data_IF_055571591879
#
_entry.id   IF_055571591879
#
_cell.length_a   1.000
_cell.length_b   1.000
_cell.length_c   1.000
_cell.angle_alpha   90.00
_cell.angle_beta   90.00
_cell.angle_gamma   90.00
#
_symmetry.space_group_name_H-M   'P 1'
#
loop_
_entity.id
_entity.type
_entity.pdbx_description
1 polymer ?
#
# COMPACT_ATOMS: atom_id res chain seq x y z
N UNK A 1 10.14 -8.97 1.53
CA UNK A 1 9.40 -8.14 1.27
C UNK A 1 8.09 -7.75 1.57
N UNK A 2 7.17 -6.82 1.95
CA UNK A 2 6.14 -6.49 2.44
C UNK A 2 5.92 -5.28 2.35
N UNK A 3 4.28 -5.13 3.01
CA UNK A 3 3.82 -4.13 2.50
C UNK A 3 4.16 -2.42 3.52
N UNK A 4 4.99 -2.67 4.30
CA UNK A 4 5.89 -1.53 4.90
C UNK A 4 7.31 -1.37 4.94
N UNK A 5 8.13 -1.77 3.79
CA UNK A 5 9.57 -2.10 3.58
C UNK A 5 10.19 -0.85 3.05
N UNK A 6 10.08 0.02 3.90
CA UNK A 6 10.29 1.49 3.27
C UNK A 6 11.58 1.63 3.35
N UNK A 7 12.76 0.29 3.57
CA UNK A 7 14.29 0.29 3.07
C UNK A 7 14.59 0.37 1.75
N UNK A 8 13.77 -0.59 1.22
CA UNK A 8 13.62 -1.04 -0.34
C UNK A 8 13.59 0.24 -1.45
N UNK A 9 12.23 1.11 -0.47
CA UNK A 9 12.16 2.47 -1.40
C UNK A 9 12.92 3.58 -0.90
N UNK A 10 13.37 3.57 0.47
CA UNK A 10 14.09 4.20 0.40
C UNK A 10 16.01 4.37 -0.61
N UNK A 11 15.91 3.17 -0.86
CA UNK A 11 17.80 2.69 -1.85
C UNK A 11 17.27 3.30 -3.28
N UNK A 12 15.93 2.59 -3.61
CA UNK A 12 15.64 2.73 -5.23
C UNK A 12 15.84 4.75 -5.30
N UNK A 13 15.12 5.53 -3.94
CA UNK A 13 14.94 6.84 -4.27
C UNK A 13 16.39 7.47 -4.21
N UNK A 14 17.21 6.95 -3.53
CA UNK A 14 18.91 7.44 -3.63
C UNK A 14 19.63 7.05 -4.78
N UNK A 15 19.06 5.89 -5.28
CA UNK A 15 19.89 5.61 -6.47
C UNK A 15 19.89 6.48 -7.23
N UNK A 16 18.02 7.25 -7.44
CA UNK A 16 17.67 7.61 -8.57
C UNK A 16 18.02 9.55 -8.66
N UNK A 17 17.84 9.87 -7.09
CA UNK A 17 18.06 11.36 -6.83
C UNK A 17 19.50 11.61 -7.20
N UNK A 18 20.81 11.46 -7.99
CA UNK A 18 21.52 12.40 -7.77
C UNK A 18 21.34 12.60 -9.33
N UNK A 19 20.56 11.57 -10.37
CA UNK A 19 20.26 11.90 -12.29
C UNK A 19 19.24 12.87 -12.12
N UNK A 20 18.46 13.39 -10.86
CA UNK A 20 16.89 14.23 -11.32
C UNK A 20 17.14 15.79 -10.23
N UNK A 21 16.77 16.30 -10.67
CA UNK A 21 16.83 18.00 -9.89
C UNK A 21 15.36 17.71 -8.86
N UNK A 22 14.30 16.94 -9.64
CA UNK A 22 13.00 17.12 -8.95
C UNK A 22 12.24 15.35 -9.11
N UNK A 23 11.70 14.52 -7.70
CA UNK A 23 11.64 13.67 -7.93
C UNK A 23 9.84 13.33 -7.23
N UNK A 24 9.23 12.83 -8.20
CA UNK A 24 7.90 12.33 -7.81
C UNK A 24 6.98 10.87 -7.29
N UNK A 25 6.36 10.81 -6.40
CA UNK A 25 6.36 9.15 -5.75
C UNK A 25 4.67 9.04 -6.39
N UNK A 26 4.76 8.03 -7.38
CA UNK A 26 3.09 7.47 -7.82
C UNK A 26 3.63 5.98 -6.69
N UNK A 27 2.07 5.86 -6.34
CA UNK A 27 1.86 4.10 -5.65
C UNK A 27 0.49 4.32 -5.76
N UNK A 28 0.40 2.68 -6.23
CA UNK A 28 -1.09 2.15 -6.40
C UNK A 28 -1.24 1.06 -5.53
N UNK A 29 -2.09 1.20 -4.53
CA UNK A 29 -2.70 0.02 -3.35
C UNK A 29 -1.57 -0.33 -2.37
N UNK A 30 -0.80 -0.93 -2.17
CA UNK A 30 0.15 -1.79 -1.02
C UNK A 30 1.54 -0.50 -1.37
N UNK A 31 1.55 -0.21 -3.41
CA UNK A 31 2.66 1.07 -3.48
C UNK A 31 2.19 1.84 -2.59
N UNK A 32 1.06 2.48 -3.01
CA UNK A 32 0.71 3.87 -1.92
C UNK A 32 0.69 3.47 -0.48
N UNK A 33 0.88 2.48 0.31
CA UNK A 33 0.79 2.22 1.52
C UNK A 33 1.95 2.30 2.03
N UNK A 34 2.99 1.73 0.43
CA UNK A 34 4.65 2.04 0.98
C UNK A 34 5.00 3.63 0.66
N UNK A 35 4.55 4.38 -0.64
CA UNK A 35 4.47 5.28 0.22
C UNK A 35 4.18 6.57 0.94
N UNK A 36 3.01 6.13 1.69
CA UNK A 36 2.87 6.95 2.57
C UNK A 36 3.51 6.59 3.51
N UNK A 37 3.29 5.31 3.90
CA UNK A 37 4.32 5.34 5.25
C UNK A 37 5.65 5.83 4.89
N UNK A 38 6.44 5.75 4.41
CA UNK A 38 8.15 6.44 4.02
C UNK A 38 7.88 7.69 3.75
N UNK A 39 6.56 8.17 4.00
CA UNK A 39 6.49 9.70 3.79
C UNK A 39 6.41 10.17 5.50
N UNK A 40 5.91 9.71 6.05
CA UNK A 40 5.29 9.65 7.59
C UNK A 40 5.96 8.99 8.90
N UNK A 41 6.63 8.02 8.77
CA UNK A 41 7.07 7.18 9.03
C UNK A 41 8.31 8.04 10.34
N UNK A 42 9.07 8.97 9.85
CA UNK A 42 10.15 9.25 10.23
C UNK A 42 11.61 8.87 10.66
N UNK A 43 11.66 7.47 9.83
CA UNK A 43 12.85 6.67 9.17
C UNK A 43 13.94 7.04 8.92
N UNK A 44 13.29 8.33 7.86
CA UNK A 44 14.47 8.59 6.68
C UNK A 44 14.12 10.12 6.76
N UNK A 45 15.54 10.89 6.38
CA UNK A 45 15.28 12.59 5.72
C UNK A 45 14.88 12.36 4.87
N UNK A 46 13.30 12.79 4.21
CA UNK A 46 13.15 13.46 3.27
C UNK A 46 14.08 13.87 1.73
N UNK A 47 14.59 13.85 1.28
CA UNK A 47 15.44 14.98 0.28
C UNK A 47 14.47 15.66 -0.01
N UNK A 48 14.89 17.35 -0.27
CA UNK A 48 14.03 18.28 -0.93
C UNK A 48 13.80 18.13 -2.72
N UNK A 49 14.46 17.30 -3.56
CA UNK A 49 14.24 17.14 -4.55
C UNK A 49 12.81 15.55 -4.46
N UNK A 50 12.42 15.38 -3.75
CA UNK A 50 11.32 14.78 -3.60
C UNK A 50 9.94 15.65 -3.25
N UNK A 51 9.24 16.30 -4.30
CA UNK A 51 8.38 17.30 -4.79
C UNK A 51 7.01 17.13 -4.19
N UNK A 52 5.95 15.86 -4.54
CA UNK A 52 5.07 15.62 -4.18
C UNK A 52 4.90 13.86 -3.90
N UNK A 53 3.79 13.64 -3.72
CA UNK A 53 3.88 12.43 -3.96
C UNK A 53 1.71 12.44 -3.75
N UNK A 54 1.67 10.78 -4.89
CA UNK A 54 0.27 10.79 -5.31
C UNK A 54 0.19 9.11 -5.05
N UNK A 55 -0.82 8.77 -3.88
CA UNK A 55 -1.07 7.27 -3.60
C UNK A 55 -2.52 6.88 -3.94
N UNK A 56 -3.11 5.95 -4.83
CA UNK A 56 -4.51 5.51 -4.85
C UNK A 56 -4.50 4.42 -4.59
N UNK A 57 -5.93 4.11 -4.36
CA UNK A 57 -6.60 2.68 -3.87
C UNK A 57 -5.42 1.99 -2.31
N UNK A 58 -5.30 2.97 -1.84
CA UNK A 58 -4.86 2.13 -0.83
C UNK A 58 -5.51 2.21 0.46
N UNK A 59 -4.75 0.69 0.74
CA UNK A 59 -5.58 0.21 2.36
C UNK A 59 -4.31 0.68 2.70
N UNK A 60 -4.89 1.81 3.49
CA UNK A 60 -3.55 2.57 4.72
C UNK A 60 -4.01 1.57 5.93
N UNK A 61 -5.17 0.78 6.14
CA UNK A 61 -5.15 0.13 7.20
C UNK A 61 -4.89 -1.29 6.74
N UNK A 62 -4.30 -2.27 6.63
CA UNK A 62 -4.22 -3.59 6.30
C UNK A 62 -5.08 -4.46 7.04
N UNK A 63 -5.05 -4.15 8.36
CA UNK A 63 -6.29 -5.06 8.87
C UNK A 63 -7.57 -4.90 8.21
N UNK A 64 -8.38 -3.70 8.28
CA UNK A 64 -9.39 -3.33 7.89
C UNK A 64 -9.85 -3.93 6.21
N UNK A 65 -8.69 -3.74 5.43
CA UNK A 65 -8.59 -4.35 4.11
C UNK A 65 -8.56 -5.59 3.98
N UNK A 66 -7.89 -6.68 4.72
CA UNK A 66 -7.42 -7.99 4.35
C UNK A 66 -8.70 -8.63 4.86
N UNK A 67 -9.56 -8.17 5.87
CA UNK A 67 -10.77 -8.80 6.32
C UNK A 67 -11.73 -7.95 4.90
N UNK A 68 -11.91 -6.63 4.62
CA UNK A 68 -12.91 -6.18 3.28
C UNK A 68 -12.60 -7.82 2.56
N UNK A 69 -10.97 -7.90 2.10
CA UNK A 69 -11.30 -8.78 1.07
C UNK A 69 -11.66 -10.12 1.39
N UNK A 70 -12.31 -10.82 2.62
CA UNK A 70 -12.47 -12.07 2.61
C UNK A 70 -14.24 -11.88 2.27
N UNK A 71 -15.01 -10.37 2.14
CA UNK A 71 -16.45 -10.08 2.02
C UNK A 71 -16.91 -11.31 1.02
N UNK A 72 -17.86 -11.39 0.61
CA UNK A 72 -18.27 -12.72 -0.30
C UNK A 72 -18.19 -11.97 -2.12
N UNK A 73 -18.76 -10.44 -1.73
CA UNK A 73 -17.90 -9.95 -3.08
C UNK A 73 -16.44 -9.97 -3.24
N UNK A 74 -15.98 -10.10 -2.51
CA UNK A 74 -14.32 -10.52 -2.96
C UNK A 74 -13.56 -11.49 -3.18
N UNK A 75 -14.46 -13.04 -3.15
CA UNK A 75 -13.82 -13.74 -2.99
C UNK A 75 -13.22 -14.81 -4.44
N UNK A 76 -13.55 -14.12 -5.77
CA UNK A 76 -12.70 -14.49 -6.39
C UNK A 76 -11.30 -14.08 -6.37
N UNK A 77 -11.22 -12.92 -5.48
CA UNK A 77 -9.77 -11.88 -5.79
C UNK A 77 -9.48 -12.45 -4.74
N UNK A 78 -10.04 -12.71 -3.47
CA UNK A 78 -9.40 -13.29 -2.26
C UNK A 78 -8.64 -14.70 -3.05
N UNK A 79 -9.20 -15.57 -3.94
CA UNK A 79 -8.94 -16.98 -4.43
C UNK A 79 -7.59 -16.67 -4.89
N UNK A 80 -7.80 -15.45 -5.99
CA UNK A 80 -6.52 -15.35 -6.94
C UNK A 80 -5.35 -15.28 -6.55
N UNK A 81 -5.47 -13.81 -5.17
CA UNK A 81 -4.66 -14.13 -4.36
C UNK A 81 -3.65 -14.82 -3.92
N UNK A 82 -4.47 -15.87 -2.78
CA UNK A 82 -3.69 -16.57 -2.56
C UNK A 82 -3.15 -17.91 -3.08
N UNK A 83 -4.16 -18.06 -4.41
CA UNK A 83 -3.15 -19.25 -5.55
C UNK A 83 -1.67 -18.44 -5.98
N UNK A 84 -1.74 -17.12 -5.92
CA UNK A 84 -0.58 -16.41 -6.54
C UNK A 84 0.15 -16.63 -5.27
N UNK A 85 0.29 -16.11 -3.97
CA UNK A 85 0.85 -16.02 -3.00
C UNK A 85 1.52 -17.32 -3.00
N UNK A 86 0.73 -18.59 -2.84
CA UNK A 86 1.09 -19.88 -2.67
C UNK A 86 2.32 -20.10 -3.67
N UNK A 87 1.86 -19.89 -5.08
CA UNK A 87 2.98 -20.43 -6.02
C UNK A 87 4.47 -20.07 -5.52
N UNK A 88 4.22 -18.55 -5.48
CA UNK A 88 5.37 -17.70 -4.87
C UNK A 88 6.11 -18.48 -3.35
N UNK A 89 5.27 -18.89 -2.62
CA UNK A 89 5.91 -19.91 -1.09
C UNK A 89 6.57 -21.33 -2.18
N UNK A 90 6.19 -21.65 -2.64
CA UNK A 90 6.74 -23.09 -3.57
C UNK A 90 7.76 -22.79 -3.69
N UNK A 91 7.71 -21.97 -4.75
CA UNK A 91 9.20 -21.67 -5.82
C UNK A 91 10.10 -20.82 -4.52
N UNK A 92 9.63 -20.29 -3.60
CA UNK A 92 10.76 -19.78 -2.35
C UNK A 92 11.42 -20.90 -1.54
N UNK A 93 10.43 -21.56 -1.38
CA UNK A 93 10.92 -22.76 -0.73
C UNK A 93 11.77 -23.94 -1.44
N UNK A 94 11.74 -23.97 -2.83
CA UNK A 94 12.49 -24.26 -3.52
C UNK A 94 13.88 -24.00 -3.35
N UNK A 95 13.61 -22.95 -3.17
CA UNK A 95 15.51 -22.22 -3.10
C UNK A 95 15.70 -22.06 -2.08
N UNK A 96 15.49 -22.39 -0.49
CA UNK A 96 15.76 -22.11 0.66
C UNK A 96 14.23 -22.79 1.53
N UNK A 97 14.92 -24.14 1.26
CA UNK A 97 13.98 -25.51 2.12
C UNK A 97 13.96 -25.73 3.47
N UNK A 98 14.70 -24.90 4.07
CA UNK A 98 15.00 -24.47 5.47
C UNK A 98 14.36 -23.38 6.12
N UNK A 99 14.21 -22.50 5.25
CA UNK A 99 13.44 -20.97 6.05
C UNK A 99 12.51 -21.26 6.01
N UNK A 100 11.57 -21.99 5.32
CA UNK A 100 10.14 -21.94 5.07
C UNK A 100 9.00 -23.39 5.41
N UNK A 101 8.48 -23.15 6.85
CA UNK A 101 7.46 -24.08 6.82
C UNK A 101 6.41 -23.96 5.88
N UNK A 102 6.73 -25.28 4.74
CA UNK A 102 5.74 -25.06 3.70
C UNK A 102 4.52 -25.65 3.69
N UNK A 103 4.20 -26.72 4.79
CA UNK A 103 3.03 -27.57 5.73
C UNK A 103 2.37 -26.01 5.77
N UNK A 104 2.43 -25.40 6.60
CA UNK A 104 1.49 -24.22 7.08
C UNK A 104 1.22 -24.02 5.95
N UNK A 105 0.96 -23.86 4.47
CA UNK A 105 -0.02 -23.83 3.07
C UNK A 105 -1.44 -24.78 3.41
N UNK A 106 -1.60 -25.75 4.20
CA UNK A 106 -2.52 -26.39 4.50
C UNK A 106 -3.29 -25.30 5.27
N UNK A 107 -3.36 -25.09 5.64
CA UNK A 107 -4.05 -24.13 6.82
C UNK A 107 -4.03 -22.40 6.68
N UNK A 108 -3.74 -22.56 5.56
CA UNK A 108 -4.32 -21.20 4.63
C UNK A 108 -5.32 -21.01 3.88
N UNK A 109 -6.68 -20.64 4.61
CA UNK A 109 -8.03 -20.48 3.34
C UNK A 109 -8.45 -18.76 3.33
N UNK A 110 -7.41 -18.00 3.63
CA UNK A 110 -7.84 -16.74 3.44
C UNK A 110 -6.90 -16.07 4.16
N UNK A 111 -6.37 -14.31 3.69
CA UNK A 111 -5.43 -13.58 3.20
C UNK A 111 -4.85 -13.21 4.54
N UNK A 112 -5.20 -13.50 5.62
CA UNK A 112 -5.36 -13.23 7.32
C UNK A 112 -4.30 -14.27 7.70
N UNK A 113 -4.83 -15.57 7.13
CA UNK A 113 -3.80 -16.92 7.38
C UNK A 113 -2.63 -16.79 6.70
N UNK A 114 -2.47 -16.21 5.27
CA UNK A 114 -1.72 -16.17 5.06
C UNK A 114 -0.29 -15.04 5.53
N UNK A 115 -0.82 -14.23 6.10
CA UNK A 115 -0.16 -13.18 6.77
C UNK A 115 0.13 -13.79 8.37
N UNK A 116 -0.60 -14.50 8.69
CA UNK A 116 -0.44 -15.41 10.20
C UNK A 116 0.97 -16.08 10.07
N UNK A 117 0.44 -17.04 9.34
CA UNK A 117 2.08 -17.97 8.88
C UNK A 117 2.77 -17.71 7.84
N UNK A 118 2.74 -17.01 7.05
CA UNK A 118 4.53 -16.54 5.57
C UNK A 118 3.88 -15.08 6.06
N UNK A 119 3.51 -14.23 6.06
CA UNK A 119 4.23 -12.69 5.58
C UNK A 119 4.68 -12.23 6.63
N UNK A 120 3.85 -12.46 8.43
CA UNK A 120 4.79 -12.12 9.08
C UNK A 120 6.14 -12.98 9.64
N UNK A 121 6.25 -14.28 9.42
CA UNK A 121 7.19 -15.09 9.54
C UNK A 121 8.67 -14.49 9.16
N UNK A 122 8.13 -15.10 8.00
CA UNK A 122 9.38 -14.31 6.48
C UNK A 122 10.43 -12.66 7.02
N UNK A 123 8.99 -12.02 7.61
CA UNK A 123 9.56 -10.82 7.92
C UNK A 123 10.06 -10.47 9.44
N UNK A 124 9.93 -11.60 10.16
CA UNK A 124 10.61 -11.31 11.90
C UNK A 124 8.92 -10.05 12.85
N UNK A 125 8.12 -10.65 12.22
CA UNK A 125 6.83 -9.72 13.06
C UNK A 125 6.33 -11.02 13.85
N UNK A 126 6.00 -10.47 15.27
CA UNK A 126 5.45 -11.57 15.74
C UNK A 126 4.46 -12.39 15.28
N UNK A 127 3.28 -11.70 14.91
CA UNK A 127 1.88 -12.81 13.94
C UNK A 127 1.93 -11.42 12.99
N UNK A 128 0.47 -11.91 12.32
CA UNK A 128 -0.01 -10.94 11.67
C UNK A 128 -0.75 -9.64 12.72
N UNK A 129 -1.23 -9.26 13.30
CA UNK A 129 -1.74 -8.23 13.89
C UNK A 129 -0.47 -7.29 14.13
N UNK A 130 1.02 -8.01 14.79
CA UNK A 130 2.01 -6.76 14.81
C UNK A 130 2.65 -6.67 13.14
N UNK A 131 2.15 -7.08 12.59
CA UNK A 131 2.60 -6.96 11.02
C UNK A 131 1.69 -5.79 10.57
N UNK A 132 0.37 -5.84 10.39
CA UNK A 132 -0.70 -5.07 10.10
C UNK A 132 -0.69 -3.81 11.16
N UNK A 133 -0.04 -3.85 12.66
CA UNK A 133 0.06 -2.47 13.36
C UNK A 133 1.35 -1.79 12.53
N UNK A 134 2.74 -2.45 11.93
CA UNK A 134 3.45 -1.84 11.86
C UNK A 134 3.84 -1.12 10.43
N UNK A 135 3.16 -2.08 9.60
CA UNK A 135 3.38 -1.43 7.84
C UNK A 135 2.13 -0.48 7.24
N UNK A 136 0.78 -1.19 8.65
CA UNK A 136 -0.15 0.32 8.20
C UNK A 136 0.17 1.43 8.06
N UNK A 137 -0.04 2.29 6.98
CA UNK A 137 0.50 3.79 6.81
C UNK A 137 -0.57 5.01 7.51
N UNK A 138 -1.59 4.60 8.25
CA UNK A 138 -2.61 5.52 8.73
C UNK A 138 -2.30 6.11 9.32
N UNK A 139 -1.41 5.52 10.66
CA UNK A 139 -1.05 6.28 11.49
C UNK A 139 0.18 7.10 11.68
N UNK A 140 0.46 7.20 10.26
CA UNK A 140 1.82 8.39 10.39
C UNK A 140 1.05 9.88 9.51
N UNK A 141 0.06 9.37 8.99
CA UNK A 141 -0.35 10.49 8.19
C UNK A 141 -0.48 12.15 8.42
N UNK A 142 -0.68 12.12 9.66
CA UNK A 142 -0.40 13.15 10.51
C UNK A 142 1.16 13.96 10.50
N UNK A 143 1.54 12.95 10.60
CA UNK A 143 3.20 13.52 10.26
C UNK A 143 4.01 13.75 8.53
N UNK A 144 3.19 13.46 7.81
CA UNK A 144 3.39 13.49 6.28
C UNK A 144 4.06 15.03 6.30
N UNK A 145 5.36 15.33 5.81
CA UNK A 145 5.75 16.79 5.39
C UNK A 145 5.64 17.29 4.16
N UNK A 146 5.77 16.55 3.24
CA UNK A 146 5.34 16.80 1.61
C UNK A 146 4.10 16.54 1.28
N UNK A 147 3.97 17.51 0.61
CA UNK A 147 2.40 17.74 -0.65
C UNK A 147 2.05 16.09 -1.07
N UNK A 148 0.93 15.44 -0.79
CA UNK A 148 0.76 14.35 -0.54
C UNK A 148 -0.96 13.96 -1.00
N UNK A 149 -1.30 13.40 -2.37
CA UNK A 149 -2.46 13.26 -2.18
C UNK A 149 -3.23 11.86 -2.06
N UNK A 150 -3.82 11.52 -1.33
CA UNK A 150 -4.52 10.02 -1.59
C UNK A 150 -6.30 10.19 -2.19
N UNK A 151 -6.25 9.16 -2.83
CA UNK A 151 -7.30 9.02 -3.88
C UNK A 151 -7.73 7.53 -3.43
N UNK A 152 -8.88 7.42 -3.00
CA UNK A 152 -9.20 6.08 -2.39
C UNK A 152 -10.80 6.33 -2.97
N UNK A 153 -11.51 5.75 -3.94
CA UNK A 153 -12.65 5.58 -4.27
C UNK A 153 -13.75 5.10 -3.00
N UNK A 154 -14.92 5.49 -2.79
CA UNK A 154 -16.27 4.61 -2.02
C UNK A 154 -16.19 3.88 -2.09
N UNK A 155 -16.67 3.14 -3.32
CA UNK A 155 -17.05 1.98 -4.11
C UNK A 155 -15.49 1.18 -4.29
N UNK A 156 -14.95 1.17 -3.72
CA UNK A 156 -13.20 0.25 -4.04
C UNK A 156 -13.91 -1.02 -3.04
N UNK A 157 -13.92 -2.27 -3.41
CA UNK A 157 -14.32 -3.25 -2.58
C UNK A 157 -13.08 -4.27 -1.86
N UNK A 158 -11.99 -3.51 -1.73
CA UNK A 158 -10.68 -3.88 -0.85
C UNK A 158 -10.82 -3.23 0.40
N UNK A 159 -11.35 -1.80 0.07
CA UNK A 159 -11.07 -1.45 1.37
C UNK A 159 -12.37 -1.11 2.17
N UNK A 160 -11.72 -1.19 3.62
CA UNK A 160 -12.33 -0.90 5.20
C UNK A 160 -12.75 0.77 5.32
N UNK A 161 -13.82 1.14 5.64
CA UNK A 161 -13.74 2.11 5.97
C UNK A 161 -13.42 3.10 6.75
N UNK A 162 -11.94 2.18 7.49
CA UNK A 162 -10.77 2.60 8.17
C UNK A 162 -9.98 3.10 7.22
N UNK A 163 -10.16 3.20 6.00
CA UNK A 163 -9.04 3.19 5.08
C UNK A 163 -9.27 4.67 4.43
N UNK A 164 -10.55 5.48 4.81
CA UNK A 164 -10.78 7.13 3.83
C UNK A 164 -10.34 7.48 5.73
N UNK A 165 -9.07 7.91 5.78
CA UNK A 165 -8.31 8.52 7.07
C UNK A 165 -8.97 10.31 7.44
N UNK A 166 -10.08 10.37 6.86
CA UNK A 166 -11.00 12.13 7.13
C UNK A 166 -10.05 12.61 8.58
N UNK A 167 -10.39 12.08 9.62
CA UNK A 167 -9.53 12.81 10.59
C UNK A 167 -8.42 12.96 10.42
N UNK A 168 -7.25 12.17 9.84
CA UNK A 168 -6.05 12.73 9.63
C UNK A 168 -6.06 13.54 8.59
N UNK A 169 -6.38 13.67 7.90
CA UNK A 169 -6.40 14.31 6.75
C UNK A 169 -6.43 16.22 7.16
N UNK A 170 -7.89 16.21 7.63
CA UNK A 170 -8.33 17.23 8.35
C UNK A 170 -6.93 18.37 9.39
N UNK A 171 -6.23 17.55 9.76
CA UNK A 171 -5.08 17.83 10.45
C UNK A 171 -3.65 17.91 9.84
N UNK A 172 -3.59 17.86 9.13
CA UNK A 172 -2.34 17.76 8.12
C UNK A 172 -2.67 18.26 7.04
N UNK A 173 -1.79 19.53 6.83
CA UNK A 173 -1.89 20.79 5.51
C UNK A 173 -1.39 20.19 4.41
N UNK A 174 -0.77 19.04 4.63
CA UNK A 174 0.02 18.84 3.24
C UNK A 174 -0.32 17.62 2.77
N UNK A 175 -1.34 17.01 3.73
CA UNK A 175 -1.86 15.42 2.90
C UNK A 175 -3.58 15.71 2.49
N UNK A 176 -3.70 15.74 0.81
CA UNK A 176 -5.07 16.12 0.56
C UNK A 176 -5.74 14.23 -0.06
N UNK A 177 -7.09 14.63 0.57
CA UNK A 177 -7.51 13.49 0.77
C UNK A 177 -9.03 13.58 -0.57
N UNK A 178 -9.26 12.45 -1.40
CA UNK A 178 -9.78 12.74 -2.90
C UNK A 178 -10.77 11.47 -2.63
N UNK A 179 -11.98 11.64 -2.06
CA UNK A 179 -12.94 10.27 -1.93
C UNK A 179 -13.87 10.28 -3.00
N UNK A 180 -13.89 9.99 -4.47
CA UNK A 180 -14.18 10.31 -5.66
C UNK A 180 -15.40 8.26 -5.27
N UNK A 181 -16.87 9.12 -5.74
CA UNK A 181 -18.14 7.93 -5.47
C UNK A 181 -17.58 6.57 -6.15
N UNK A 182 -16.80 6.70 -7.43
CA UNK A 182 -16.57 5.30 -8.43
C UNK A 182 -15.50 5.34 -8.93
N UNK A 183 -14.91 4.50 -8.91
CA UNK A 183 -13.54 3.99 -9.47
C UNK A 183 -12.90 2.65 -9.42
N UNK A 184 -12.99 1.47 -8.08
CA UNK A 184 -13.75 0.70 -8.22
C UNK A 184 -11.85 0.45 -7.33
N UNK A 185 -11.26 -0.74 -7.37
CA UNK A 185 -9.83 -0.88 -7.08
C UNK A 185 -9.21 -0.20 -7.87
N UNK A 186 -8.65 0.78 -8.15
CA UNK A 186 -7.52 1.17 -9.76
C UNK A 186 -8.17 1.25 -10.91
N UNK A 187 -9.36 0.87 -10.75
CA UNK A 187 -10.18 1.39 -12.13
C UNK A 187 -10.43 3.03 -12.80
N UNK A 188 -11.02 3.91 -11.66
CA UNK A 188 -11.16 5.18 -12.46
C UNK A 188 -11.33 5.33 -13.88
N UNK A 189 -12.21 4.67 -14.26
CA UNK A 189 -12.63 4.59 -16.16
C UNK A 189 -13.07 6.00 -16.04
N UNK A 190 -12.54 7.01 -17.33
CA UNK A 190 -12.88 8.02 -17.95
C UNK A 190 -13.54 7.66 -19.17
N UNK A 191 -14.11 8.78 -19.78
CA UNK A 191 -13.97 9.27 -21.52
C UNK A 191 -12.29 9.24 -21.97
N UNK A 192 -12.10 8.86 -22.89
CA UNK A 192 -10.18 9.51 -23.87
C UNK A 192 -9.74 8.38 -23.30
N UNK A 193 -8.23 8.70 -23.72
CA UNK A 193 -7.24 7.93 -23.87
C UNK A 193 -6.38 7.68 -22.55
N UNK A 194 -6.67 8.69 -21.39
CA UNK A 194 -6.64 8.32 -19.93
C UNK A 194 -7.37 7.90 -19.06
N UNK A 195 -6.87 7.48 -18.18
CA UNK A 195 -7.70 7.19 -16.78
C UNK A 195 -8.11 8.62 -15.85
N UNK A 196 -9.32 8.46 -15.66
CA UNK A 196 -9.27 9.46 -14.55
C UNK A 196 -8.49 10.24 -13.24
N UNK A 197 -7.72 9.03 -12.87
CA UNK A 197 -6.94 9.18 -12.01
C UNK A 197 -5.52 9.73 -12.30
N UNK A 198 -5.09 9.18 -13.64
CA UNK A 198 -3.91 9.60 -14.08
C UNK A 198 -4.19 10.99 -14.07
N UNK A 199 -5.41 11.84 -14.55
CA UNK A 199 -5.53 13.33 -14.57
C UNK A 199 -5.32 14.06 -13.47
N UNK A 200 -5.97 13.34 -12.32
CA UNK A 200 -5.41 13.86 -10.99
C UNK A 200 -4.12 13.93 -10.63
N UNK A 201 -3.46 12.62 -10.52
CA UNK A 201 -2.18 12.91 -10.35
C UNK A 201 -1.52 14.01 -11.30
N UNK A 202 -1.48 14.09 -12.05
CA UNK A 202 -0.88 15.47 -13.44
C UNK A 202 -1.35 16.44 -12.63
N UNK A 203 -2.53 16.91 -12.75
CA UNK A 203 -2.78 18.18 -11.82
C UNK A 203 -2.34 18.71 -10.54
N UNK A 204 -2.18 17.28 -9.94
CA UNK A 204 -1.47 17.32 -8.23
C UNK A 204 -0.34 17.88 -8.39
N UNK A 205 0.48 16.54 -9.19
CA UNK A 205 2.17 16.69 -9.40
C UNK A 205 2.72 18.10 -10.01
N UNK A 206 1.97 18.71 -11.09
CA UNK A 206 2.22 20.02 -11.39
C UNK A 206 1.82 21.16 -10.97
N UNK A 207 1.57 20.78 -9.50
CA UNK A 207 1.09 22.35 -8.64
C UNK A 207 2.51 22.31 -7.52
N UNK A 208 3.35 21.60 -7.94
CA UNK A 208 4.70 21.47 -7.22
C UNK A 208 5.99 20.90 -8.18
#
# INVERSE_FOLDING_TARGET
YHSGKTDDLHTVINYVLPNYDSVYLVGFSLGGNLILKYNGDGLFNLSSKIKASVAISVPVDLKGSSIALQRRENTLYNWRFLLTLSKKMYLKHKQFPDDLDIQSLKLVKKLTDFDEYFTSKINGFKNAQDYYSKASSKQFITNISKPTLLINALDDPFLSESCFPITEAKKNLNFNLMTPRYGGHVGFISKGDFYWSEHQILNFLNSY
#
